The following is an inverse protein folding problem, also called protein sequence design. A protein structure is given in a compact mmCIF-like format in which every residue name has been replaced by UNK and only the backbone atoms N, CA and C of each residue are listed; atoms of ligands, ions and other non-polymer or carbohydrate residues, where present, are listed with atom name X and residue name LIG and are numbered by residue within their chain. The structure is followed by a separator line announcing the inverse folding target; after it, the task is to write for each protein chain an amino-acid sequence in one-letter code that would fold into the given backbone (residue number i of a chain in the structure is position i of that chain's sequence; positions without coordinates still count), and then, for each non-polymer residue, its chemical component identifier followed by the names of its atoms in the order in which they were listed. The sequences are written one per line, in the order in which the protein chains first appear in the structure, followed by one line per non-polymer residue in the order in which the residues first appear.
data_IF_816378214199
#
_entry.id   IF_816378214199
#
_cell.length_a   1.000
_cell.length_b   1.000
_cell.length_c   1.000
_cell.angle_alpha   90.00
_cell.angle_beta   90.00
_cell.angle_gamma   90.00
#
_symmetry.space_group_name_H-M   'P 1'
#
loop_
_entity.id
_entity.type
_entity.pdbx_description
1 polymer ?
#
# COMPACT_ATOMS: atom_id res chain seq x y z
N UNK A 1 -8.32 3.17 2.39
CA UNK A 1 -8.47 3.28 0.55
C UNK A 1 -6.90 3.17 0.30
N UNK A 2 -6.58 2.50 -0.84
CA UNK A 2 -5.33 2.29 -1.39
C UNK A 2 -5.55 2.94 -3.19
N UNK A 3 -4.94 3.68 -3.45
CA UNK A 3 -4.72 4.39 -5.21
C UNK A 3 -3.67 4.45 -5.22
N UNK A 4 -3.16 3.98 -6.79
CA UNK A 4 -2.01 3.92 -7.86
C UNK A 4 -2.06 5.43 -8.42
N UNK A 5 -1.06 6.02 -8.55
CA UNK A 5 -0.61 7.29 -8.83
C UNK A 5 0.90 7.47 -9.30
N UNK A 6 0.77 6.76 -10.48
CA UNK A 6 1.82 6.80 -11.22
C UNK A 6 2.87 5.32 -10.59
N UNK A 7 3.79 5.56 -10.39
CA UNK A 7 4.90 4.66 -9.61
C UNK A 7 4.29 4.72 -7.86
N UNK A 8 3.33 5.34 -7.41
CA UNK A 8 3.12 5.51 -6.31
C UNK A 8 2.21 5.11 -6.12
N UNK A 9 1.81 4.06 -4.90
CA UNK A 9 0.37 3.75 -4.13
C UNK A 9 0.26 4.80 -3.06
N UNK A 10 -0.68 5.52 -3.19
CA UNK A 10 -0.84 6.49 -2.40
C UNK A 10 -1.92 5.70 -1.03
N UNK A 11 -2.24 5.34 -0.10
CA UNK A 11 -3.19 5.14 1.22
C UNK A 11 -3.57 6.17 1.67
N UNK A 12 -5.02 6.47 2.35
CA UNK A 12 -5.66 7.22 2.25
C UNK A 12 -6.31 6.25 3.73
N UNK A 13 -6.87 6.67 4.94
CA UNK A 13 -7.95 6.03 5.72
C UNK A 13 -9.40 6.45 5.30
N UNK A 14 -10.32 5.57 6.05
CA UNK A 14 -11.65 5.71 5.61
C UNK A 14 -12.17 6.98 5.26
N UNK A 15 -11.90 8.00 6.45
CA UNK A 15 -12.52 9.51 6.02
C UNK A 15 -11.58 10.60 4.63
N UNK A 16 -11.07 9.80 4.39
CA UNK A 16 -10.13 9.90 2.75
C UNK A 16 -8.35 11.01 3.24
N UNK A 17 -8.12 11.14 4.68
CA UNK A 17 -7.00 11.93 4.91
C UNK A 17 -5.98 10.93 4.74
N UNK A 18 -4.48 11.49 4.42
CA UNK A 18 -3.82 10.81 3.93
C UNK A 18 -2.98 10.10 4.90
N UNK A 19 -2.61 8.77 4.83
CA UNK A 19 -1.57 8.00 6.01
C UNK A 19 -0.70 7.96 5.74
N UNK A 20 -0.07 7.22 4.66
CA UNK A 20 1.55 6.67 4.24
C UNK A 20 1.46 6.94 2.40
N UNK A 21 2.42 6.97 1.89
CA UNK A 21 2.43 5.93 0.82
C UNK A 21 3.69 4.95 0.71
N UNK A 22 3.72 4.20 -0.88
CA UNK A 22 4.65 3.57 -0.97
C UNK A 22 5.49 3.68 -2.87
N UNK A 23 5.99 3.50 -2.80
CA UNK A 23 7.01 3.48 -4.55
C UNK A 23 6.06 1.74 -4.95
N UNK A 24 6.01 1.52 -5.89
CA UNK A 24 5.51 -0.13 -6.65
C UNK A 24 4.14 0.16 -7.28
N UNK A 25 3.97 -0.96 -7.02
CA UNK A 25 2.15 -1.22 -8.13
C UNK A 25 1.53 -1.87 -7.46
N UNK A 26 0.10 -1.36 -7.05
CA UNK A 26 -0.76 -1.40 -6.23
C UNK A 26 -1.04 -3.23 -6.66
N UNK A 27 -1.52 -3.91 -6.12
CA UNK A 27 -1.54 -5.27 -5.94
C UNK A 27 -2.71 -5.34 -5.56
N UNK A 28 -3.36 -4.84 -4.28
CA UNK A 28 -4.23 -4.85 -3.57
C UNK A 28 -4.60 -4.59 -2.51
N UNK A 29 -5.77 -4.30 -1.68
CA UNK A 29 -5.81 -3.85 -0.33
C UNK A 29 -7.17 -4.28 0.24
N UNK A 30 -6.89 -4.55 1.52
CA UNK A 30 -8.26 -4.48 2.54
C UNK A 30 -8.60 -3.58 3.34
N UNK A 31 -9.56 -3.93 4.10
CA UNK A 31 -9.98 -2.80 4.94
C UNK A 31 -8.26 -2.46 6.07
N UNK A 32 -7.73 -3.48 5.86
CA UNK A 32 -6.11 -3.64 7.60
C UNK A 32 -4.86 -3.63 6.28
N UNK A 33 -4.38 -3.41 5.32
CA UNK A 33 -3.69 -4.26 4.48
C UNK A 33 -3.22 -3.74 3.02
N UNK A 34 -2.27 -3.60 2.94
CA UNK A 34 -1.97 -2.76 1.30
C UNK A 34 -0.98 -3.73 0.51
N UNK A 35 -1.06 -4.38 -0.30
CA UNK A 35 -0.11 -5.31 -1.26
C UNK A 35 0.19 -4.33 -2.12
N UNK A 36 1.87 -4.16 -2.39
CA UNK A 36 2.55 -3.71 -3.15
C UNK A 36 3.79 -4.19 -4.04
N UNK A 37 3.43 -4.52 -5.01
CA UNK A 37 4.98 -4.88 -5.73
C UNK A 37 6.06 -3.99 -6.26
N UNK A 38 7.21 -4.13 -5.65
CA UNK A 38 8.11 -3.38 -5.95
C UNK A 38 9.28 -4.21 -6.32
N UNK A 39 9.46 -4.11 -7.86
CA UNK A 39 10.19 -4.99 -8.63
C UNK A 39 9.80 -6.28 -8.72
N UNK A 40 10.71 -7.31 -8.33
CA UNK A 40 10.04 -8.92 -8.20
C UNK A 40 9.91 -9.49 -6.69
N UNK A 41 9.40 -8.15 -5.85
CA UNK A 41 9.33 -8.22 -4.02
C UNK A 41 7.91 -8.12 -4.10
N UNK A 42 7.07 -8.54 -3.34
CA UNK A 42 5.56 -8.33 -2.78
C UNK A 42 5.78 -7.80 -2.02
N UNK A 43 5.16 -6.77 -0.86
CA UNK A 43 5.21 -6.55 0.58
C UNK A 43 3.45 -6.12 0.62
N UNK A 44 3.32 -6.64 1.54
CA UNK A 44 2.02 -6.64 2.40
C UNK A 44 2.50 -5.72 3.51
N UNK A 45 2.21 -4.33 3.53
CA UNK A 45 1.48 -3.56 4.57
C UNK A 45 0.75 -3.15 5.24
N UNK A 46 0.37 -2.85 6.95
CA UNK A 46 -0.16 -2.55 7.47
C UNK A 46 -1.01 -1.10 7.68
N UNK A 47 -1.47 -0.90 8.64
CA UNK A 47 -2.55 0.26 8.57
C UNK A 47 -2.06 1.73 8.80
N UNK A 48 -0.44 1.22 9.20
CA UNK A 48 0.65 2.23 9.77
C UNK A 48 1.44 2.40 8.67
N UNK A 49 1.48 1.90 7.32
CA UNK A 49 2.66 1.56 6.54
C UNK A 49 3.84 0.58 7.41
N UNK A 50 3.63 -0.20 8.08
CA UNK A 50 4.76 -1.34 8.64
C UNK A 50 4.30 -2.55 7.90
N UNK A 51 5.95 -3.38 7.82
CA UNK A 51 5.56 -4.21 7.02
C UNK A 51 4.87 -5.86 7.63
N UNK A 52 4.52 -6.20 7.12
CA UNK A 52 3.80 -7.45 7.94
C UNK A 52 4.27 -8.54 7.29
N UNK A 53 4.24 -8.64 5.72
CA UNK A 53 4.95 -9.48 5.00
C UNK A 53 5.52 -9.22 3.82
N UNK A 54 6.32 -10.29 3.54
CA UNK A 54 7.27 -9.63 2.25
C UNK A 54 6.98 -11.42 1.22
N UNK A 55 6.47 -11.40 0.04
CA UNK A 55 6.72 -12.44 -0.81
C UNK A 55 7.22 -12.31 -1.53
#
# INVERSE_FOLDING_TARGET
MAKQQGTNVMVYSETGSFMFNKTGNLVGYTSSTVTVKQGGTTYVYGEHGEIKFTI
#
